data_IF_599935001814
#
_entry.id   IF_599935001814
#
_cell.length_a   1.000
_cell.length_b   1.000
_cell.length_c   1.000
_cell.angle_alpha   90.00
_cell.angle_beta   90.00
_cell.angle_gamma   90.00
#
_symmetry.space_group_name_H-M   'P 1'
#
loop_
_entity.id
_entity.type
_entity.pdbx_description
1 polymer ?
#
# COMPACT_ATOMS: atom_id res chain seq x y z
N UNK A 1 48.57 1.65 4.43
CA UNK A 1 48.13 1.49 5.82
C UNK A 1 47.43 2.60 6.45
N UNK A 2 47.42 3.80 5.52
CA UNK A 2 45.86 5.19 5.48
C UNK A 2 44.82 4.46 5.34
N UNK A 3 44.91 3.65 3.81
CA UNK A 3 43.56 3.23 3.08
C UNK A 3 42.72 2.11 4.21
N UNK A 4 43.36 1.36 4.74
CA UNK A 4 42.83 0.04 5.75
C UNK A 4 41.91 1.30 7.15
N UNK A 5 43.12 2.35 7.60
CA UNK A 5 41.99 2.87 8.25
C UNK A 5 40.95 3.68 8.28
N UNK A 6 41.10 4.26 7.15
CA UNK A 6 39.60 4.49 6.22
C UNK A 6 38.60 3.71 6.17
N UNK A 7 39.29 2.64 5.29
CA UNK A 7 37.85 1.58 5.39
C UNK A 7 37.38 0.87 6.34
N UNK A 8 38.34 0.95 7.43
CA UNK A 8 38.06 0.49 8.94
C UNK A 8 36.75 1.46 10.15
N UNK A 9 37.31 3.06 9.64
CA UNK A 9 36.57 4.11 9.62
C UNK A 9 35.03 3.77 9.77
N UNK A 10 34.91 3.57 7.80
CA UNK A 10 33.70 3.61 7.45
C UNK A 10 32.73 2.31 7.58
N UNK A 11 33.31 1.36 8.23
CA UNK A 11 32.64 0.13 8.65
C UNK A 11 32.04 0.43 10.30
N UNK A 12 32.80 0.84 10.73
CA UNK A 12 32.57 1.45 11.98
C UNK A 12 31.16 2.10 12.04
N UNK A 13 31.51 3.41 11.49
CA UNK A 13 30.24 4.00 11.03
C UNK A 13 28.89 3.54 10.48
N UNK A 14 29.12 2.79 9.76
CA UNK A 14 28.03 2.08 8.80
C UNK A 14 27.29 0.83 10.38
N UNK A 15 28.53 0.33 10.86
CA UNK A 15 27.13 -0.26 12.35
C UNK A 15 27.18 0.01 12.99
N UNK A 16 27.38 1.55 13.53
CA UNK A 16 27.04 2.70 14.38
C UNK A 16 25.75 2.71 13.62
N UNK A 17 25.80 2.87 13.04
CA UNK A 17 23.94 3.78 12.05
C UNK A 17 22.81 2.37 11.84
N UNK A 18 23.81 1.37 11.67
CA UNK A 18 22.82 0.15 11.87
C UNK A 18 22.04 -0.11 13.05
N UNK A 19 23.21 -0.07 14.37
CA UNK A 19 23.02 -0.40 15.84
C UNK A 19 21.62 0.79 16.00
N UNK A 20 21.63 2.01 15.66
CA UNK A 20 20.84 3.27 16.01
C UNK A 20 19.29 3.17 15.42
N UNK A 21 19.71 2.24 14.24
CA UNK A 21 18.30 1.51 13.26
C UNK A 21 17.64 0.44 13.88
N UNK A 22 18.46 -0.41 14.58
CA UNK A 22 17.95 -1.70 15.50
C UNK A 22 16.81 -0.59 16.42
N UNK A 23 17.85 0.21 17.20
CA UNK A 23 16.94 0.92 18.45
C UNK A 23 15.45 1.35 18.10
N UNK A 24 15.14 2.38 17.19
CA UNK A 24 14.51 2.81 16.35
C UNK A 24 13.66 1.64 15.60
N UNK A 25 13.48 0.58 15.57
CA UNK A 25 12.70 -0.44 15.09
C UNK A 25 12.49 -1.36 16.62
N UNK A 26 12.79 -1.40 17.66
CA UNK A 26 12.61 -2.19 18.77
C UNK A 26 11.75 -1.13 19.84
N UNK A 27 11.46 -0.12 19.63
CA UNK A 27 10.55 1.14 20.09
C UNK A 27 9.43 1.15 19.12
N UNK A 28 9.37 1.31 18.29
CA UNK A 28 8.52 0.80 16.93
C UNK A 28 8.00 -0.65 17.27
N UNK A 29 8.68 -1.69 17.96
CA UNK A 29 7.90 -3.14 18.05
C UNK A 29 7.11 -2.98 19.07
N UNK A 30 8.01 -2.23 20.20
CA UNK A 30 6.91 -2.23 21.45
C UNK A 30 6.09 -1.34 21.49
N UNK A 31 6.01 -0.76 20.75
CA UNK A 31 4.38 0.66 20.19
C UNK A 31 3.36 -0.16 19.89
N UNK A 32 4.18 -1.19 18.60
CA UNK A 32 2.93 -2.01 18.02
C UNK A 32 2.48 -2.94 19.28
N UNK A 33 3.44 -3.25 19.58
CA UNK A 33 3.04 -4.49 20.66
C UNK A 33 1.74 -4.41 21.65
N UNK A 34 1.85 -3.18 21.92
CA UNK A 34 1.36 -2.54 23.21
C UNK A 34 0.22 -1.68 22.67
N UNK A 35 -0.31 -1.52 21.64
CA UNK A 35 -1.45 -1.64 20.73
C UNK A 35 -2.32 -2.66 19.98
N UNK A 36 -2.20 -4.04 20.24
CA UNK A 36 -2.67 -4.82 19.91
C UNK A 36 -3.28 -6.01 20.88
N UNK A 37 -3.13 -5.51 22.55
CA UNK A 37 -3.68 -6.17 23.32
C UNK A 37 -5.31 -5.55 23.85
N UNK A 38 -5.79 -4.67 23.08
CA UNK A 38 -7.06 -4.01 23.20
C UNK A 38 -7.80 -4.16 21.81
N UNK A 39 -8.25 -5.39 21.29
CA UNK A 39 -8.83 -5.36 20.05
C UNK A 39 -9.37 -7.09 20.57
N UNK A 40 -10.22 -7.16 21.32
CA UNK A 40 -11.08 -8.64 21.13
C UNK A 40 -12.12 -8.85 20.10
N UNK A 41 -11.89 -9.59 19.23
CA UNK A 41 -12.86 -9.58 17.86
C UNK A 41 -13.93 -10.31 18.38
N UNK A 42 -15.06 -10.00 18.93
CA UNK A 42 -16.10 -10.21 19.59
C UNK A 42 -17.20 -10.02 18.08
N UNK A 43 -17.60 -10.92 17.54
CA UNK A 43 -19.31 -11.37 16.58
C UNK A 43 -18.96 -11.70 15.56
N UNK A 44 -19.76 -13.59 15.70
CA UNK A 44 -20.38 -14.19 14.83
C UNK A 44 -21.21 -13.74 13.64
N UNK A 45 -20.86 -14.06 12.49
CA UNK A 45 -22.52 -14.87 11.86
C UNK A 45 -22.22 -15.30 10.47
N UNK A 46 -22.51 -16.82 10.07
CA UNK A 46 -22.66 -17.42 9.39
C UNK A 46 -23.33 -17.20 8.35
N UNK A 47 -23.03 -17.32 7.26
CA UNK A 47 -24.18 -18.32 6.13
C UNK A 47 -24.26 -17.54 4.75
N UNK A 48 -23.37 -18.52 3.71
CA UNK A 48 -24.25 -18.34 2.50
C UNK A 48 -25.53 -18.84 2.10
N UNK A 49 -26.53 -18.80 1.40
CA UNK A 49 -26.24 -19.82 -0.01
C UNK A 49 -26.50 -18.72 -1.19
N UNK A 50 -25.90 -19.45 -2.22
CA UNK A 50 -26.26 -19.24 -3.57
C UNK A 50 -27.59 -19.16 -4.36
N UNK A 51 -27.59 -18.11 -5.24
CA UNK A 51 -28.86 -18.96 -6.74
C UNK A 51 -28.28 -18.03 -8.01
N UNK A 52 -28.67 -18.66 -8.88
CA UNK A 52 -28.03 -18.36 -10.56
C UNK A 52 -28.69 -17.16 -11.24
N UNK A 53 -28.24 -16.54 -12.28
CA UNK A 53 -28.38 -16.11 -12.66
C UNK A 53 -29.70 -16.06 -14.07
N UNK A 54 -30.29 -15.18 -14.76
CA UNK A 54 -30.04 -13.98 -15.37
C UNK A 54 -30.66 -12.90 -16.03
N UNK A 55 -30.28 -11.89 -16.44
CA UNK A 55 -30.64 -10.95 -17.30
C UNK A 55 -29.96 -9.42 -17.13
N UNK A 56 -28.89 -8.99 -18.22
CA UNK A 56 -29.38 -7.63 -18.87
C UNK A 56 -30.05 -7.26 -19.91
N UNK A 57 -30.84 -6.12 -19.80
CA UNK A 57 -29.55 -4.74 -20.02
C UNK A 57 -30.64 -3.70 -19.49
N UNK A 58 -29.50 -2.77 -19.36
CA UNK A 58 -29.57 -1.19 -19.31
C UNK A 58 -30.89 -0.60 -18.06
N UNK A 59 -29.85 0.02 -17.18
CA UNK A 59 -30.78 1.51 -16.75
C UNK A 59 -29.14 2.34 -15.74
N UNK A 60 -29.26 3.30 -16.87
CA UNK A 60 -28.36 4.19 -15.88
C UNK A 60 -28.80 4.84 -14.19
N UNK A 61 -27.82 3.91 -13.20
CA UNK A 61 -27.80 3.66 -12.41
C UNK A 61 -26.91 4.68 -11.46
N UNK A 62 -27.24 6.01 -11.46
CA UNK A 62 -26.25 6.93 -10.73
C UNK A 62 -25.78 6.60 -9.67
N UNK A 63 -24.22 6.30 -9.60
CA UNK A 63 -23.30 5.86 -9.29
C UNK A 63 -23.94 6.63 -6.79
N UNK A 64 -24.61 5.47 -6.24
CA UNK A 64 -24.62 5.22 -5.64
C UNK A 64 -23.16 5.24 -4.65
N UNK A 65 -22.62 6.15 -4.33
CA UNK A 65 -21.01 6.20 -4.16
C UNK A 65 -21.24 5.59 -2.22
N UNK A 66 -21.27 4.17 -2.96
CA UNK A 66 -20.41 3.11 -1.97
C UNK A 66 -19.21 4.08 -1.25
N UNK A 67 -18.69 4.26 -0.30
CA UNK A 67 -17.73 4.62 0.37
C UNK A 67 -16.23 4.13 -0.52
N UNK A 68 -16.07 5.32 -1.44
CA UNK A 68 -14.82 4.92 -2.15
C UNK A 68 -13.55 4.09 -1.39
N UNK A 69 -13.55 3.02 -2.50
CA UNK A 69 -12.80 1.91 -1.64
C UNK A 69 -11.72 2.26 -2.05
N UNK A 70 -10.37 1.72 -0.75
CA UNK A 70 -9.17 2.35 -1.21
C UNK A 70 -8.19 2.14 -2.65
N UNK A 71 -9.40 1.06 -3.29
CA UNK A 71 -8.73 1.26 -4.52
C UNK A 71 -9.25 2.08 -5.58
N UNK A 72 -10.28 2.37 -5.41
CA UNK A 72 -10.70 3.66 -6.21
C UNK A 72 -10.32 5.02 -5.93
N UNK A 73 -9.84 5.20 -4.54
CA UNK A 73 -9.30 6.41 -4.35
C UNK A 73 -7.75 6.30 -5.28
N UNK A 74 -6.98 5.46 -5.28
CA UNK A 74 -5.72 4.94 -5.63
C UNK A 74 -6.28 5.39 -7.54
N UNK A 75 -7.29 4.88 -8.04
CA UNK A 75 -7.61 4.82 -9.08
C UNK A 75 -7.76 6.27 -9.86
N UNK A 76 -8.74 6.92 -8.61
CA UNK A 76 -9.12 8.19 -8.71
C UNK A 76 -7.87 9.30 -9.25
N UNK A 77 -6.41 8.75 -8.00
CA UNK A 77 -4.89 9.98 -7.71
C UNK A 77 -4.54 9.29 -9.35
N UNK A 78 -4.63 8.62 -9.98
CA UNK A 78 -4.30 7.54 -10.71
C UNK A 78 -4.37 8.87 -12.21
N UNK A 79 -6.03 8.54 -12.05
CA UNK A 79 -6.70 9.07 -13.50
C UNK A 79 -6.34 10.87 -13.36
N UNK A 80 -6.43 11.48 -12.30
CA UNK A 80 -5.83 12.72 -12.54
C UNK A 80 -4.73 12.98 -13.05
N UNK A 81 -3.60 12.53 -13.14
CA UNK A 81 -2.06 12.49 -13.79
C UNK A 81 -2.01 11.98 -15.21
N UNK A 82 -1.70 12.65 -16.28
CA UNK A 82 -1.46 12.50 -17.76
C UNK A 82 0.09 11.56 -17.79
N UNK A 83 0.72 12.13 -16.65
CA UNK A 83 2.23 11.30 -17.06
C UNK A 83 2.45 10.00 -16.11
N UNK A 84 1.42 10.04 -15.73
CA UNK A 84 1.36 8.74 -13.88
C UNK A 84 1.66 9.13 -12.78
N UNK A 85 1.48 8.08 -12.16
CA UNK A 85 1.55 8.82 -10.59
C UNK A 85 2.64 7.28 -9.92
N UNK A 86 3.97 8.20 -9.32
CA UNK A 86 4.48 7.24 -8.52
C UNK A 86 4.10 6.08 -7.36
N UNK A 87 4.71 5.12 -6.80
CA UNK A 87 4.25 4.33 -5.84
C UNK A 87 4.43 5.43 -4.07
N UNK A 88 5.50 6.56 -3.94
CA UNK A 88 5.77 7.22 -3.32
C UNK A 88 4.64 8.47 -2.78
N UNK A 89 4.12 8.78 -3.90
CA UNK A 89 3.34 9.82 -4.30
C UNK A 89 2.35 8.78 -4.20
N UNK A 90 1.86 8.13 -4.21
CA UNK A 90 0.48 7.74 -4.08
C UNK A 90 0.21 7.24 -2.50
N UNK A 91 1.37 7.36 -1.94
CA UNK A 91 1.96 7.11 -0.45
C UNK A 91 1.43 8.06 0.31
N UNK A 92 1.72 9.23 -0.07
CA UNK A 92 2.20 10.51 0.25
C UNK A 92 0.50 11.49 0.34
N UNK A 93 -0.42 10.82 -0.81
CA UNK A 93 -1.34 11.41 -1.06
C UNK A 93 -2.32 10.70 -0.46
N UNK A 94 -2.61 9.18 -0.03
CA UNK A 94 -3.51 8.79 0.00
C UNK A 94 -3.60 8.32 1.86
N UNK A 95 -2.07 8.41 2.23
CA UNK A 95 -1.61 8.07 4.06
C UNK A 95 -1.60 6.86 4.18
N UNK A 96 -2.00 5.73 2.99
CA UNK A 96 -2.18 4.48 3.32
C UNK A 96 -0.83 3.38 3.17
N UNK A 97 -0.60 2.91 4.25
CA UNK A 97 0.92 1.66 4.35
C UNK A 97 1.64 1.31 3.05
N UNK A 98 2.52 1.49 2.90
CA UNK A 98 3.30 0.77 1.59
C UNK A 98 3.14 -0.23 0.48
N UNK A 99 2.60 -1.41 1.80
CA UNK A 99 2.03 -2.38 1.57
C UNK A 99 0.71 -2.95 0.98
N UNK A 100 -0.29 -1.96 1.42
CA UNK A 100 -1.64 -1.67 0.83
C UNK A 100 -1.73 -1.08 -0.52
N UNK A 101 -0.77 -0.31 -0.34
CA UNK A 101 -0.25 0.55 -2.19
C UNK A 101 0.11 -0.33 -3.32
N UNK A 102 0.47 -1.36 -2.62
CA UNK A 102 1.42 -2.42 -3.65
C UNK A 102 0.64 -3.48 -3.74
N UNK A 103 -0.39 -4.07 -2.93
CA UNK A 103 -1.40 -4.69 -2.90
C UNK A 103 -2.68 -4.45 -3.99
N UNK A 104 -2.97 -3.11 -3.98
CA UNK A 104 -4.84 -1.95 -4.83
C UNK A 104 -3.64 -2.46 -6.47
N UNK A 105 -2.44 -1.60 -6.35
CA UNK A 105 -1.25 -1.22 -7.34
C UNK A 105 -1.79 -2.49 -8.45
N UNK A 106 -1.42 -3.93 -7.43
CA UNK A 106 -1.15 -5.56 -8.15
C UNK A 106 -2.49 -5.59 -8.68
N UNK A 107 -3.23 -5.20 -7.85
CA UNK A 107 -5.21 -5.80 -7.99
C UNK A 107 -5.42 -5.26 -9.21
N UNK A 108 -5.29 -3.63 -9.26
CA UNK A 108 -5.76 -3.15 -10.60
C UNK A 108 -4.85 -3.06 -11.87
N UNK A 109 -3.50 -3.52 -11.95
CA UNK A 109 -2.63 -3.87 -12.90
C UNK A 109 -3.26 -5.52 -13.27
N UNK A 110 -3.74 -6.19 -12.38
CA UNK A 110 -4.73 -7.59 -12.67
C UNK A 110 -5.88 -7.35 -13.20
N UNK A 111 -6.65 -6.24 -12.77
CA UNK A 111 -7.93 -5.89 -13.46
C UNK A 111 -7.92 -5.05 -14.96
N UNK A 112 -6.90 -4.61 -15.46
CA UNK A 112 -6.26 -4.28 -16.51
C UNK A 112 -6.96 -2.45 -16.64
N UNK A 113 -7.00 -1.90 -15.40
CA UNK A 113 -7.45 -0.38 -15.26
C UNK A 113 -5.97 0.61 -15.45
N UNK A 114 -5.05 0.14 -14.92
CA UNK A 114 -3.74 1.27 -15.08
C UNK A 114 -2.46 0.06 -15.83
N UNK A 115 -1.59 0.90 -16.15
CA UNK A 115 -0.17 0.40 -16.81
C UNK A 115 1.09 0.56 -16.14
N UNK A 116 1.90 -0.14 -16.20
CA UNK A 116 3.32 0.45 -15.67
C UNK A 116 3.50 1.44 -17.25
N UNK A 117 4.38 2.42 -17.21
CA UNK A 117 5.21 3.40 -17.94
C UNK A 117 6.66 2.98 -18.21
N UNK A 118 6.84 2.99 -16.47
CA UNK A 118 8.31 2.94 -15.87
C UNK A 118 8.16 2.06 -14.77
N UNK A 119 9.28 1.38 -13.91
CA UNK A 119 9.70 0.72 -12.71
C UNK A 119 8.98 2.21 -12.00
N UNK A 120 7.92 1.22 -11.04
CA UNK A 120 7.11 2.21 -10.17
C UNK A 120 6.50 2.85 -10.59
N UNK A 121 6.33 3.53 -12.17
CA UNK A 121 5.26 4.72 -12.32
C UNK A 121 4.05 3.94 -12.80
N UNK A 122 2.86 4.15 -12.79
CA UNK A 122 1.34 3.70 -12.95
C UNK A 122 0.72 5.13 -13.77
N UNK A 123 0.25 4.77 -15.13
CA UNK A 123 -0.84 5.11 -15.57
C UNK A 123 -2.18 4.31 -15.62
N UNK A 124 -3.03 5.05 -15.85
CA UNK A 124 -4.39 4.70 -16.48
C UNK A 124 -3.97 3.61 -17.77
N UNK A 125 -4.83 2.44 -18.05
CA UNK A 125 -4.59 1.91 -19.06
C UNK A 125 -5.88 2.58 -20.19
#
# INVERSE_FOLDING_TARGET
MKDLDVFLKTVVDGMRSMAQGIEILAEKMDTIAKSRMDEKPKKKAKAKPARKAPAKPKKTVQKKEKPATAAETVLGILNKSKKGVDTATLIKKTGFEPKKIHNIVYKLKKQGKIKSVEKGVYLKA
#
